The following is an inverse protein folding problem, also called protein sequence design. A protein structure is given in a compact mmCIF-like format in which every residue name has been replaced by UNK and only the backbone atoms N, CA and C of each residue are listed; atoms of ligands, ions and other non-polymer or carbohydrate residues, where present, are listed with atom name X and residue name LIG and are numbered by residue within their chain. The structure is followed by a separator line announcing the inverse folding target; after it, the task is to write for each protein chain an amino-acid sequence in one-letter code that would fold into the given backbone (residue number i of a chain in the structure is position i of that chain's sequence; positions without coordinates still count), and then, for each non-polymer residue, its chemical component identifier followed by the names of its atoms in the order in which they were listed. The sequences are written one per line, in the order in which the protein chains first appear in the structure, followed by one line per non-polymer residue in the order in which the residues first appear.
data_IF_088715058493
#
_entry.id   IF_088715058493
#
_cell.length_a   1.000
_cell.length_b   1.000
_cell.length_c   1.000
_cell.angle_alpha   90.00
_cell.angle_beta   90.00
_cell.angle_gamma   90.00
#
_symmetry.space_group_name_H-M   'P 1'
#
loop_
_entity.id
_entity.type
_entity.pdbx_description
1 polymer ?
#
# COMPACT_ATOMS: atom_id res chain seq x y z
N UNK A 1 -0.41 -10.49 5.53
CA UNK A 1 -0.97 -11.46 5.23
C UNK A 1 -0.11 -11.67 3.64
N UNK A 2 -0.58 -12.43 3.10
CA UNK A 2 0.48 -12.74 1.46
C UNK A 2 -1.20 -11.54 0.20
N UNK A 3 0.05 -11.54 -0.34
CA UNK A 3 -0.90 -10.56 -1.81
C UNK A 3 -0.88 -11.48 -3.04
N UNK A 4 -2.25 -12.18 -3.42
CA UNK A 4 -2.36 -13.15 -3.95
C UNK A 4 -2.96 -12.84 -5.11
N UNK A 5 -2.32 -12.71 -6.54
CA UNK A 5 -2.84 -13.07 -7.73
C UNK A 5 -4.12 -14.38 -8.64
N UNK A 6 -5.43 -13.58 -8.41
CA UNK A 6 -6.34 -14.76 -8.32
C UNK A 6 -6.05 -15.17 -9.65
N UNK A 7 -5.83 -15.14 -11.00
CA UNK A 7 -5.45 -16.08 -11.76
C UNK A 7 -4.47 -17.09 -11.80
N UNK A 8 -3.65 -17.05 -10.95
CA UNK A 8 -2.26 -17.58 -10.82
C UNK A 8 -2.41 -18.69 -9.55
N UNK A 9 -2.84 -18.06 -8.47
CA UNK A 9 -3.12 -18.39 -6.81
C UNK A 9 -1.69 -17.98 -6.48
N UNK A 10 -0.79 -16.84 -7.38
CA UNK A 10 0.26 -16.84 -6.27
C UNK A 10 0.95 -15.62 -6.45
N UNK A 11 1.48 -15.43 -4.97
CA UNK A 11 2.33 -13.66 -4.75
C UNK A 11 2.36 -13.22 -6.05
N UNK A 12 2.59 -11.50 -6.02
CA UNK A 12 2.79 -11.31 -7.21
C UNK A 12 4.10 -9.85 -7.17
N UNK A 13 4.34 -9.65 -6.01
CA UNK A 13 4.97 -8.79 -5.22
C UNK A 13 6.10 -9.00 -3.79
N UNK A 14 6.56 -8.30 -3.20
CA UNK A 14 7.05 -7.88 -2.00
C UNK A 14 5.66 -7.43 -1.03
N UNK A 15 5.07 -7.49 -0.41
CA UNK A 15 3.86 -7.03 0.39
C UNK A 15 4.00 -6.05 0.77
N UNK A 16 5.44 -5.33 1.58
CA UNK A 16 6.21 -3.99 2.27
C UNK A 16 6.78 -3.64 1.28
N UNK A 17 7.09 -3.86 -0.19
CA UNK A 17 7.80 -2.97 -0.61
C UNK A 17 6.91 -1.28 -0.59
N UNK A 18 7.30 -0.15 -1.36
CA UNK A 18 7.32 0.92 -1.27
C UNK A 18 5.65 1.18 -1.98
N UNK A 19 4.95 2.13 -2.33
CA UNK A 19 4.31 2.39 -2.47
C UNK A 19 3.89 2.10 -3.86
N UNK A 20 4.91 2.73 -4.20
CA UNK A 20 4.39 2.90 -5.87
C UNK A 20 4.90 1.43 -6.51
N UNK A 21 6.04 0.74 -6.23
CA UNK A 21 6.52 -0.44 -6.78
C UNK A 21 5.38 -1.33 -6.15
N UNK A 22 4.31 -2.02 -5.13
CA UNK A 22 3.70 -2.01 -5.35
C UNK A 22 2.34 -2.05 -5.66
N UNK A 23 2.00 -0.81 -5.74
CA UNK A 23 0.89 -0.32 -6.73
C UNK A 23 1.21 -0.73 -8.70
N UNK A 24 2.31 -0.09 -8.73
CA UNK A 24 2.47 -0.95 -10.44
C UNK A 24 2.52 -2.48 -9.91
N UNK A 25 2.82 -2.94 -9.30
CA UNK A 25 2.49 -4.57 -9.28
C UNK A 25 0.70 -4.91 -9.87
N UNK A 26 0.36 -4.32 -8.60
CA UNK A 26 -1.17 -4.64 -8.57
C UNK A 26 -1.83 -4.15 -9.80
N UNK A 27 -1.79 -2.82 -10.81
CA UNK A 27 -2.35 -2.21 -12.01
C UNK A 27 -1.57 -3.73 -12.64
N UNK A 28 -0.58 -4.63 -13.12
CA UNK A 28 0.00 -4.96 -13.69
C UNK A 28 -0.89 -6.55 -13.70
N UNK A 29 -1.49 -7.12 -12.42
CA UNK A 29 -2.26 -8.21 -12.31
C UNK A 29 -3.78 -7.67 -12.82
N UNK A 30 -4.37 -6.56 -12.38
CA UNK A 30 -5.64 -6.08 -13.04
C UNK A 30 -5.76 -6.12 -14.89
N UNK A 31 -4.83 -5.60 -14.98
CA UNK A 31 -4.76 -5.23 -16.54
C UNK A 31 -4.45 -6.58 -17.21
N UNK A 32 -3.90 -7.73 -16.70
CA UNK A 32 -4.01 -9.09 -17.09
C UNK A 32 -5.22 -9.67 -17.00
N UNK A 33 -6.27 -8.85 -16.51
CA UNK A 33 -7.50 -9.40 -15.89
C UNK A 33 -7.67 -10.26 -15.13
N UNK A 34 -6.46 -10.06 -14.20
CA UNK A 34 -6.74 -10.81 -13.03
C UNK A 34 -7.53 -9.82 -11.49
N UNK A 35 -7.83 -9.88 -10.76
CA UNK A 35 -8.26 -9.76 -9.41
C UNK A 35 -7.11 -9.88 -8.40
N UNK A 36 -6.74 -8.74 -7.22
CA UNK A 36 -5.43 -8.80 -6.40
C UNK A 36 -6.73 -8.88 -4.92
N UNK A 37 -6.13 -9.47 -4.23
CA UNK A 37 -6.41 -10.11 -2.74
C UNK A 37 -5.15 -9.94 -1.50
N UNK A 38 -5.86 -9.79 -0.51
CA UNK A 38 -4.91 -9.77 0.31
C UNK A 38 -5.74 -11.25 1.71
N UNK A 39 -4.28 -11.93 2.29
CA UNK A 39 -4.81 -13.40 2.30
C UNK A 39 -4.21 -13.25 3.98
N UNK A 40 -4.82 -13.29 5.18
CA UNK A 40 -4.43 -13.68 6.42
C UNK A 40 -5.01 -14.90 6.99
N UNK A 41 -3.99 -15.48 8.17
CA UNK A 41 -4.96 -16.57 8.35
C UNK A 41 -5.86 -15.52 10.20
N UNK A 42 -6.28 -16.84 10.61
CA UNK A 42 -7.18 -16.56 12.02
C UNK A 42 -5.72 -15.64 13.39
N UNK A 43 -4.29 -16.10 13.33
CA UNK A 43 -3.04 -15.56 13.73
C UNK A 43 -2.87 -14.40 13.51
N UNK A 44 -2.82 -13.92 12.18
CA UNK A 44 -2.75 -12.58 11.76
C UNK A 44 -3.78 -11.28 12.06
N UNK A 45 -5.17 -12.19 11.73
CA UNK A 45 -6.04 -11.08 12.65
C UNK A 45 -6.25 -10.71 14.02
N UNK A 46 -5.51 -11.89 14.79
CA UNK A 46 -5.35 -11.90 16.73
C UNK A 46 -4.49 -10.76 16.64
N UNK A 47 -3.45 -10.89 16.14
CA UNK A 47 -2.97 -9.74 16.09
C UNK A 47 -2.80 -8.47 15.33
N UNK A 48 -3.43 -8.46 14.25
CA UNK A 48 -4.01 -6.72 13.77
C UNK A 48 -5.24 -6.47 14.81
N UNK A 49 -6.30 -7.05 15.45
CA UNK A 49 -7.16 -6.87 16.45
C UNK A 49 -6.20 -6.40 18.09
N UNK A 50 -5.13 -6.55 18.53
CA UNK A 50 -4.01 -6.20 19.41
C UNK A 50 -3.85 -4.76 19.22
N UNK A 51 -3.51 -4.38 17.99
CA UNK A 51 -3.36 -3.20 17.45
C UNK A 51 -4.00 -2.31 17.21
N UNK A 52 -5.63 -2.74 16.62
CA UNK A 52 -6.65 -1.88 15.87
C UNK A 52 -7.92 -2.88 16.61
N UNK A 53 -8.53 -3.04 18.16
CA UNK A 53 -9.45 -3.27 18.37
C UNK A 53 -11.01 -3.05 18.30
N UNK A 54 -11.46 -4.11 17.73
CA UNK A 54 -12.88 -4.18 16.52
C UNK A 54 -12.93 -3.83 15.41
N UNK A 55 -11.58 -3.35 14.44
CA UNK A 55 -11.21 -2.42 13.60
C UNK A 55 -11.76 -4.10 12.64
N UNK A 56 -11.72 -5.35 12.70
CA UNK A 56 -11.85 -6.50 11.91
C UNK A 56 -13.03 -7.07 12.18
N UNK A 57 -14.47 -6.91 12.68
CA UNK A 57 -15.98 -6.90 13.10
C UNK A 57 -16.04 -5.27 12.02
N UNK A 58 -15.81 -4.44 11.95
CA UNK A 58 -16.57 -3.29 11.41
C UNK A 58 -15.48 -4.14 10.03
N UNK A 59 -14.83 -4.27 9.51
CA UNK A 59 -14.55 -4.73 8.08
C UNK A 59 -15.28 -6.10 7.64
N UNK A 60 -15.36 -6.80 8.13
CA UNK A 60 -16.43 -8.06 7.91
C UNK A 60 -17.95 -7.73 7.90
N UNK A 61 -18.13 -6.71 8.79
CA UNK A 61 -19.84 -6.35 8.91
C UNK A 61 -20.34 -5.38 7.19
N UNK A 62 -19.50 -4.65 6.95
CA UNK A 62 -19.18 -3.72 5.75
C UNK A 62 -18.85 -4.67 4.44
N UNK A 63 -18.65 -5.75 4.57
CA UNK A 63 -18.37 -6.79 3.73
C UNK A 63 -16.75 -6.60 2.94
N UNK A 64 -16.00 -5.67 3.49
CA UNK A 64 -14.41 -5.80 3.48
C UNK A 64 -13.65 -6.76 3.04
N UNK A 65 -14.06 -7.13 4.68
CA UNK A 65 -13.24 -8.55 4.64
C UNK A 65 -13.89 -9.70 4.35
N UNK A 66 -14.11 -11.18 3.80
CA UNK A 66 -14.35 -12.28 3.68
C UNK A 66 -13.81 -13.50 4.64
N UNK A 67 -14.79 -14.13 4.76
CA UNK A 67 -13.59 -15.24 5.94
C UNK A 67 -14.26 -16.64 4.94
N UNK A 68 -13.29 -17.60 4.82
CA UNK A 68 -13.13 -18.74 4.39
C UNK A 68 -12.41 -20.15 5.50
N UNK A 69 -13.37 -21.02 5.67
CA UNK A 69 -12.86 -21.92 6.11
C UNK A 69 -11.52 -22.74 5.72
N UNK A 70 -11.06 -22.69 4.70
CA UNK A 70 -9.71 -23.34 4.17
C UNK A 70 -9.53 -22.84 3.17
N UNK A 71 -8.26 -23.25 2.75
CA UNK A 71 -7.46 -22.04 1.37
C UNK A 71 -8.31 -23.14 0.00
N UNK A 72 -9.20 -24.25 0.32
CA UNK A 72 -10.06 -24.85 -1.02
C UNK A 72 -11.13 -23.91 -1.33
N UNK A 73 -11.79 -24.01 -0.39
CA UNK A 73 -13.06 -22.84 0.18
C UNK A 73 -12.65 -21.53 -0.93
N UNK A 74 -11.59 -21.07 -0.30
CA UNK A 74 -11.24 -19.51 -1.12
C UNK A 74 -10.74 -19.68 -2.77
N UNK A 75 -10.14 -20.84 -2.78
CA UNK A 75 -9.95 -21.11 -4.44
C UNK A 75 -10.88 -20.79 -4.96
N UNK A 76 -12.08 -21.91 -4.49
CA UNK A 76 -12.92 -22.07 -5.77
C UNK A 76 -14.03 -20.66 -5.44
N UNK A 77 -13.87 -20.19 -4.41
CA UNK A 77 -14.16 -18.77 -4.10
C UNK A 77 -14.02 -17.55 -5.52
N UNK A 78 -12.90 -17.84 -5.22
CA UNK A 78 -12.25 -16.92 -6.73
C UNK A 78 -11.86 -17.03 -7.89
N UNK A 79 -12.26 -18.63 -8.28
CA UNK A 79 -11.80 -19.77 -9.47
C UNK A 79 -10.60 -19.77 -9.31
N UNK A 80 -9.46 -20.05 -8.63
CA UNK A 80 -7.83 -20.20 -8.57
C UNK A 80 -7.95 -21.58 -8.64
N UNK A 81 -6.72 -22.15 -8.66
CA UNK A 81 -6.31 -23.26 -9.02
C UNK A 81 -6.07 -23.49 -7.64
N UNK A 82 -6.88 -24.39 -6.73
CA UNK A 82 -6.05 -24.79 -5.17
C UNK A 82 -5.33 -25.19 -4.72
N UNK A 83 -4.40 -26.36 -5.40
CA UNK A 83 -2.72 -26.91 -5.42
C UNK A 83 -2.27 -25.49 -5.12
N UNK A 84 -2.01 -24.86 -6.49
CA UNK A 84 -1.05 -23.69 -6.91
C UNK A 84 -1.28 -22.93 -5.69
N UNK A 85 -2.37 -22.23 -5.25
CA UNK A 85 -2.77 -21.75 -3.79
C UNK A 85 -2.03 -22.14 -2.37
N UNK A 86 -2.50 -23.67 -2.32
CA UNK A 86 -1.50 -24.08 -1.08
C UNK A 86 0.10 -23.91 -1.40
N UNK A 87 0.31 -24.36 -2.50
CA UNK A 87 2.18 -24.05 -2.85
C UNK A 87 2.54 -23.08 -2.52
N UNK A 88 1.56 -22.17 -2.70
CA UNK A 88 2.32 -20.53 -2.69
C UNK A 88 2.22 -20.54 -1.12
N UNK A 89 1.08 -21.03 0.00
CA UNK A 89 1.56 -20.64 0.70
C UNK A 89 2.41 -21.79 1.78
N UNK A 90 2.55 -22.84 0.91
CA UNK A 90 3.51 -23.91 1.87
C UNK A 90 5.14 -23.16 1.38
N UNK A 91 5.14 -22.60 0.28
CA UNK A 91 6.93 -21.88 0.37
C UNK A 91 6.75 -20.88 1.05
N UNK A 92 5.99 -19.79 1.08
CA UNK A 92 6.00 -18.29 1.90
C UNK A 92 6.25 -18.92 3.55
N UNK A 93 5.61 -19.81 3.92
CA UNK A 93 5.93 -20.71 5.46
C UNK A 93 7.60 -21.13 5.30
N UNK A 94 7.71 -22.07 4.47
CA UNK A 94 9.36 -22.61 4.51
C UNK A 94 10.65 -21.26 4.18
N UNK A 95 9.44 -20.12 3.56
CA UNK A 95 10.59 -19.03 3.71
C UNK A 95 10.76 -18.10 5.36
N UNK A 96 9.19 -18.46 5.40
CA UNK A 96 9.56 -17.74 7.26
C UNK A 96 10.43 -18.47 8.18
N UNK A 97 10.50 -20.07 8.19
CA UNK A 97 11.13 -20.83 9.22
C UNK A 97 12.64 -20.66 8.42
N UNK A 98 13.28 -20.71 6.96
CA UNK A 98 14.05 -19.80 6.86
C UNK A 98 14.84 -18.88 6.81
N UNK A 99 13.85 -18.10 7.47
CA UNK A 99 14.14 -16.41 7.60
C UNK A 99 14.40 -15.68 6.60
N UNK A 100 14.16 -16.23 5.15
CA UNK A 100 14.77 -15.61 4.19
C UNK A 100 13.27 -15.50 2.72
N UNK A 101 13.00 -14.98 2.35
CA UNK A 101 11.99 -15.10 1.80
C UNK A 101 12.44 -14.66 0.42
N UNK A 102 13.11 -15.81 -0.98
CA UNK A 102 13.91 -16.18 -2.22
C UNK A 102 13.03 -15.33 -3.21
N UNK A 103 11.46 -14.92 -3.00
CA UNK A 103 10.58 -14.94 -4.33
C UNK A 103 10.93 -13.48 -4.40
N UNK A 104 10.21 -13.05 -3.07
CA UNK A 104 10.41 -11.23 -4.09
C UNK A 104 11.21 -10.49 -2.78
N UNK A 105 11.83 -10.80 -1.70
CA UNK A 105 13.15 -10.18 -1.00
C UNK A 105 11.92 -9.75 0.27
N UNK A 106 11.05 -10.00 1.02
CA UNK A 106 10.11 -9.63 1.83
C UNK A 106 10.76 -9.59 2.76
N UNK A 107 10.93 -8.81 4.09
CA UNK A 107 11.83 -8.71 4.92
C UNK A 107 11.14 -9.85 5.98
N UNK A 108 11.58 -10.71 6.61
CA UNK A 108 10.91 -11.50 7.59
C UNK A 108 11.26 -11.27 8.80
N UNK A 109 10.55 -10.24 9.69
CA UNK A 109 10.49 -10.24 11.22
C UNK A 109 10.50 -11.14 11.99
N UNK A 110 10.93 -11.43 13.07
CA UNK A 110 11.45 -12.51 14.24
C UNK A 110 9.67 -13.02 14.43
N UNK A 111 8.92 -11.55 14.55
CA UNK A 111 7.13 -11.71 14.91
C UNK A 111 6.32 -12.85 13.73
N UNK A 112 6.64 -12.91 12.28
CA UNK A 112 6.03 -13.29 11.51
C UNK A 112 5.61 -14.86 11.81
N UNK A 113 4.62 -14.74 12.22
CA UNK A 113 4.19 -16.43 12.17
C UNK A 113 3.55 -17.26 11.00
N UNK A 114 3.71 -18.51 10.50
CA UNK A 114 3.55 -19.25 9.32
C UNK A 114 1.82 -18.82 9.15
N UNK A 115 1.03 -19.05 8.49
CA UNK A 115 -0.10 -18.76 7.86
C UNK A 115 -0.72 -20.33 7.92
N UNK A 116 -0.78 -21.02 8.28
CA UNK A 116 -1.39 -22.16 8.92
C UNK A 116 -2.51 -22.10 9.44
N UNK A 117 -3.31 -21.23 10.47
CA UNK A 117 -4.40 -21.38 10.88
C UNK A 117 -5.76 -21.05 10.20
N UNK A 118 -6.62 -21.76 10.09
CA UNK A 118 -7.68 -21.19 9.68
C UNK A 118 -8.93 -20.81 10.82
N UNK A 119 -9.68 -20.08 10.04
CA UNK A 119 -10.44 -19.62 9.15
C UNK A 119 -9.44 -18.34 8.17
N UNK A 120 -9.38 -18.33 7.01
CA UNK A 120 -8.55 -17.21 6.54
C UNK A 120 -9.74 -16.19 6.12
N UNK A 121 -8.63 -15.14 6.19
CA UNK A 121 -9.66 -14.24 5.86
C UNK A 121 -9.05 -13.21 4.72
N UNK A 122 -9.79 -12.51 3.81
CA UNK A 122 -9.57 -11.95 2.47
C UNK A 122 -10.32 -10.57 2.71
N UNK A 123 -9.63 -9.73 1.65
CA UNK A 123 -10.16 -8.44 0.98
C UNK A 123 -9.69 -8.48 -0.49
N UNK A 124 -10.47 -8.23 -0.98
CA UNK A 124 -9.90 -6.84 -2.46
C UNK A 124 -9.79 -6.28 -2.31
N UNK A 125 -8.19 -6.49 -3.46
CA UNK A 125 -7.45 -5.15 -3.22
C UNK A 125 -7.66 -3.91 -4.75
N UNK A 126 -7.96 -2.77 -4.51
CA UNK A 126 -7.47 -1.53 -5.82
C UNK A 126 -6.36 -0.47 -5.37
N UNK A 127 -6.08 -0.30 -6.47
CA UNK A 127 -5.10 1.33 -6.08
C UNK A 127 -6.28 1.94 -6.32
N UNK A 128 -5.89 2.80 -5.48
CA UNK A 128 -6.54 4.67 -5.10
C UNK A 128 -5.39 5.20 -4.79
N UNK A 129 -6.24 7.00 -5.37
CA UNK A 129 -5.13 7.83 -5.20
C UNK A 129 -4.96 8.31 -4.36
N UNK A 130 -3.29 8.35 -3.54
CA UNK A 130 -3.79 8.71 -1.84
C UNK A 130 -3.17 10.19 -1.55
N UNK A 131 -2.26 10.36 -2.69
CA UNK A 131 -1.33 11.66 -2.97
C UNK A 131 -1.17 12.01 -4.48
N UNK A 132 -0.86 13.50 -4.87
CA UNK A 132 -0.15 13.79 -5.87
C UNK A 132 1.03 13.85 -5.84
N UNK A 133 1.76 13.63 -6.24
CA UNK A 133 3.70 13.62 -6.39
C UNK A 133 4.06 15.36 -7.39
N UNK A 134 2.95 15.31 -8.57
CA UNK A 134 2.90 16.77 -9.31
C UNK A 134 1.95 17.53 -8.88
N UNK A 135 2.85 18.64 -9.27
CA UNK A 135 1.49 20.03 -9.08
C UNK A 135 2.72 21.12 -9.69
N UNK A 136 1.87 22.09 -9.18
CA UNK A 136 2.68 23.72 -9.19
C UNK A 136 3.94 23.73 -8.90
N UNK A 137 5.06 24.00 -9.41
CA UNK A 137 6.42 24.43 -9.29
C UNK A 137 6.52 25.75 -8.66
N UNK A 138 7.18 25.44 -7.65
CA UNK A 138 7.49 26.65 -6.65
C UNK A 138 9.34 26.81 -6.22
N UNK A 139 9.31 28.09 -5.93
CA UNK A 139 11.07 28.61 -5.77
C UNK A 139 11.07 27.69 -3.94
N UNK A 140 12.36 28.37 -3.64
CA UNK A 140 12.61 27.95 -2.38
C UNK A 140 12.15 29.55 -1.46
N UNK A 141 11.54 30.23 -1.93
CA UNK A 141 10.82 31.23 -0.87
C UNK A 141 8.51 31.20 -1.08
N UNK A 142 8.53 29.66 -1.71
CA UNK A 142 7.03 29.16 -2.03
C UNK A 142 6.16 29.77 -3.29
N UNK A 143 7.36 30.58 -3.91
CA UNK A 143 6.61 31.36 -4.93
C UNK A 143 6.07 30.54 -6.15
N UNK A 144 4.73 30.37 -6.92
CA UNK A 144 4.47 30.09 -7.97
C UNK A 144 5.46 30.08 -9.14
N UNK A 145 5.51 29.62 -9.77
CA UNK A 145 6.69 29.62 -11.13
C UNK A 145 5.94 29.56 -12.26
N UNK A 146 5.74 30.05 -13.34
CA UNK A 146 5.25 29.68 -14.40
C UNK A 146 5.79 28.95 -15.47
N UNK A 147 5.03 28.27 -16.64
CA UNK A 147 5.78 27.76 -17.57
C UNK A 147 7.23 27.76 -17.92
N UNK A 148 7.66 29.18 -17.92
CA UNK A 148 8.95 29.42 -18.28
C UNK A 148 10.13 30.20 -16.90
N UNK A 149 9.52 29.33 -16.17
CA UNK A 149 10.60 29.45 -14.37
C UNK A 149 10.33 30.61 -14.14
N UNK A 150 9.35 31.69 -14.31
CA UNK A 150 9.17 33.02 -13.58
C UNK A 150 8.20 33.22 -12.64
N UNK A 151 8.73 33.56 -11.50
CA UNK A 151 8.30 34.06 -10.35
C UNK A 151 6.28 34.19 -10.95
N UNK A 152 5.51 33.82 -10.46
CA UNK A 152 3.68 34.58 -10.87
C UNK A 152 4.10 35.46 -9.76
N UNK A 153 3.55 37.10 -9.50
CA UNK A 153 3.64 37.90 -8.56
C UNK A 153 2.61 37.73 -7.76
N UNK A 154 3.05 37.74 -6.60
CA UNK A 154 1.65 37.57 -5.78
C UNK A 154 0.78 35.96 -5.25
N UNK A 155 1.63 34.93 -5.53
CA UNK A 155 0.87 33.62 -6.08
C UNK A 155 1.83 33.20 -5.08
N UNK A 156 1.74 32.02 -4.20
CA UNK A 156 2.13 31.20 -3.44
C UNK A 156 1.41 29.88 -3.18
N UNK A 157 1.86 28.84 -3.04
CA UNK A 157 1.57 27.60 -3.18
C UNK A 157 2.50 26.75 -2.31
N UNK A 158 1.69 25.69 -1.26
CA UNK A 158 2.27 24.44 -0.46
C UNK A 158 1.75 23.62 -0.06
N UNK A 159 2.23 22.50 0.21
CA UNK A 159 1.49 21.01 0.45
C UNK A 159 1.56 20.31 -0.65
N UNK A 160 0.60 19.33 -1.09
CA UNK A 160 -0.18 17.97 -2.15
C UNK A 160 0.10 18.95 -3.22
N UNK A 161 -0.19 20.54 -3.09
CA UNK A 161 -0.62 21.50 -4.60
C UNK A 161 0.43 21.24 -4.70
N UNK A 162 1.83 21.37 -4.68
CA UNK A 162 2.92 21.58 -5.66
C UNK A 162 3.90 20.29 -5.80
N UNK A 163 4.29 20.56 -6.77
CA UNK A 163 5.37 19.21 -7.35
C UNK A 163 6.71 19.15 -6.66
N UNK A 164 7.62 18.21 -7.22
CA UNK A 164 9.41 18.07 -7.06
C UNK A 164 9.60 17.83 -5.31
N UNK A 165 8.74 18.36 -4.47
CA UNK A 165 9.22 18.14 -3.36
C UNK A 165 9.23 16.44 -2.86
N UNK A 166 8.70 15.58 -3.23
CA UNK A 166 8.59 14.06 -2.61
C UNK A 166 9.76 13.14 -4.10
N UNK A 167 9.71 13.56 -5.26
CA UNK A 167 10.34 13.06 -6.44
C UNK A 167 8.94 12.25 -6.88
N UNK A 168 9.16 10.90 -7.34
CA UNK A 168 8.09 10.06 -7.55
C UNK A 168 7.04 9.02 -6.68
N UNK A 169 7.87 8.79 -5.13
CA UNK A 169 7.37 8.57 -4.37
C UNK A 169 7.57 9.14 -2.84
N UNK A 170 6.39 9.64 -2.29
CA UNK A 170 5.97 10.15 -1.15
C UNK A 170 6.12 9.02 0.13
N UNK A 171 7.16 9.02 1.18
CA UNK A 171 7.28 8.21 2.27
C UNK A 171 5.94 8.96 3.79
N UNK A 172 5.34 7.84 4.13
CA UNK A 172 4.39 7.86 4.47
C UNK A 172 4.82 8.64 5.82
N UNK A 173 4.00 9.58 5.81
CA UNK A 173 3.76 10.54 7.20
C UNK A 173 4.59 12.27 6.64
N UNK A 174 4.90 12.35 5.69
CA UNK A 174 6.01 13.16 4.75
C UNK A 174 5.12 14.23 4.85
N UNK A 175 4.12 14.36 4.11
CA UNK A 175 2.89 15.18 4.11
C UNK A 175 2.56 15.72 5.12
N UNK A 176 3.11 15.58 6.31
CA UNK A 176 2.66 16.69 7.04
C UNK A 176 4.13 17.14 7.72
N UNK A 177 4.95 17.07 7.42
CA UNK A 177 6.56 17.78 7.06
C UNK A 177 6.02 18.39 6.45
N UNK A 178 5.84 18.27 4.98
CA UNK A 178 5.77 19.20 3.98
C UNK A 178 4.66 19.96 4.27
N UNK A 179 3.67 20.39 4.76
CA UNK A 179 2.48 20.98 4.93
C UNK A 179 3.09 22.17 6.30
N UNK A 180 3.12 21.51 6.81
CA UNK A 180 4.11 21.96 8.08
C UNK A 180 5.13 23.67 7.60
N UNK A 181 6.44 22.89 7.23
CA UNK A 181 7.30 23.48 6.63
C UNK A 181 6.46 24.58 5.83
N UNK A 182 6.54 24.19 4.53
CA UNK A 182 6.08 25.27 3.34
C UNK A 182 4.87 25.77 3.92
N UNK A 183 4.21 25.28 4.23
CA UNK A 183 2.97 26.28 4.84
C UNK A 183 3.21 27.54 5.49
N UNK A 184 4.34 27.68 6.47
CA UNK A 184 4.73 28.86 6.71
C UNK A 184 5.72 29.14 6.05
N UNK A 185 5.95 29.09 5.51
CA UNK A 185 7.20 29.50 4.42
C UNK A 185 6.37 30.38 4.16
N UNK A 186 5.62 29.85 2.67
CA UNK A 186 4.56 30.31 2.03
C UNK A 186 3.92 31.41 2.99
N UNK A 187 2.81 31.10 3.86
CA UNK A 187 2.74 32.56 4.34
C UNK A 187 3.74 33.50 5.20
N UNK A 188 4.57 32.95 5.28
CA UNK A 188 5.48 34.20 6.01
C UNK A 188 6.07 35.30 4.72
N UNK A 189 6.25 34.42 3.34
CA UNK A 189 6.61 35.27 2.25
C UNK A 189 5.25 36.27 1.77
N UNK A 190 4.09 35.46 1.44
CA UNK A 190 3.25 36.09 1.66
C UNK A 190 2.76 37.56 2.16
N UNK A 191 3.00 37.41 3.30
CA UNK A 191 3.10 38.46 4.33
C UNK A 191 3.89 39.69 4.09
N UNK A 192 4.94 39.39 3.46
CA UNK A 192 6.40 40.06 3.86
C UNK A 192 6.01 40.84 2.10
N UNK A 193 5.39 40.35 1.18
CA UNK A 193 5.62 40.83 -0.29
C UNK A 193 6.05 40.48 -0.98
N UNK A 194 7.38 39.94 -0.78
CA UNK A 194 8.81 39.10 -1.12
C UNK A 194 8.60 38.15 -1.85
#
# INVERSE_FOLDING_TARGET
GLWINTKTGKRFTDEFGDRKTTTDAIFKVLDAGGKTISVTDSVGVASFNKVRPGAMDILRKNGAVKEYASLDALAQAYGMNPEALKQTFADFNKAIESGKDREFGRKLDKDIKPLTHAPYYVSEMSPKIHHTMGGLEINTKAQVLDANGKVIPGLYAAGETTGGIHGSNRLGGNAIADIMTFGRDAGTHAAKGN
#
